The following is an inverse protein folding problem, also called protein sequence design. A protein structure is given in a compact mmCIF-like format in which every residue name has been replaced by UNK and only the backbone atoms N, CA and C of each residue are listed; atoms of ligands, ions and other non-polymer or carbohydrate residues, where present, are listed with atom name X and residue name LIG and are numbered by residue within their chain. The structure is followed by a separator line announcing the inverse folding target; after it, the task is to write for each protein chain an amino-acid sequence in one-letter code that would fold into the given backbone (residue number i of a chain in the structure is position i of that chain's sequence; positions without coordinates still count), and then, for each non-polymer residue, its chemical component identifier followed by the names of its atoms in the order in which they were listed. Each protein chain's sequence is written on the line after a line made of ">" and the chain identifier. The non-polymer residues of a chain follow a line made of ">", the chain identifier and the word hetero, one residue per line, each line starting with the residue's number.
data_IF_210917299337
#
_entry.id   IF_210917299337
#
_cell.length_a   1.000
_cell.length_b   1.000
_cell.length_c   1.000
_cell.angle_alpha   90.00
_cell.angle_beta   90.00
_cell.angle_gamma   90.00
#
_symmetry.space_group_name_H-M   'P 1'
#
loop_
_entity.id
_entity.type
_entity.pdbx_description
1 polymer ?
#
# COMPACT_ATOMS: atom_id res chain seq x y z
N UNK A 1 2.95 28.44 7.85
CA UNK A 1 3.15 27.75 9.18
C UNK A 1 1.85 26.85 8.85
N UNK A 2 2.29 26.10 8.39
CA UNK A 2 0.77 24.91 8.51
C UNK A 2 0.99 24.19 10.32
N UNK A 3 -0.54 24.10 10.70
CA UNK A 3 -0.38 24.12 12.22
C UNK A 3 -0.44 22.57 11.64
N UNK A 4 0.59 22.33 13.25
CA UNK A 4 0.50 20.67 13.40
C UNK A 4 -0.88 20.06 13.30
N UNK A 5 -0.94 19.33 12.85
CA UNK A 5 -2.63 18.43 13.23
C UNK A 5 -2.85 18.24 14.43
N UNK A 6 -3.80 18.55 14.30
CA UNK A 6 -4.18 17.76 16.28
C UNK A 6 -4.71 16.54 16.07
N UNK A 7 -4.65 15.54 17.39
CA UNK A 7 -4.42 14.30 17.50
C UNK A 7 -5.81 13.91 16.80
N UNK A 8 -7.21 14.60 16.94
CA UNK A 8 -8.33 13.86 16.85
C UNK A 8 -7.70 14.37 15.46
N UNK A 9 -7.39 15.25 14.60
CA UNK A 9 -7.77 15.14 13.48
C UNK A 9 -6.99 14.27 12.37
N UNK A 10 -5.38 14.01 13.15
CA UNK A 10 -5.09 12.74 12.64
C UNK A 10 -5.88 11.43 12.79
N UNK A 11 -6.64 11.48 13.54
CA UNK A 11 -7.47 10.16 13.87
C UNK A 11 -8.31 10.47 12.64
N UNK A 12 -9.45 11.39 12.55
CA UNK A 12 -10.31 11.36 11.47
C UNK A 12 -9.52 11.16 9.86
N UNK A 13 -8.54 12.02 9.83
CA UNK A 13 -7.43 11.62 8.12
C UNK A 13 -7.26 9.97 7.88
N UNK A 14 -7.14 9.63 9.30
CA UNK A 14 -6.20 8.46 9.40
C UNK A 14 -7.80 7.36 8.55
N UNK A 15 -8.63 7.64 9.58
CA UNK A 15 -10.10 6.83 9.05
C UNK A 15 -10.46 7.36 7.79
N UNK A 16 -10.33 7.92 7.40
CA UNK A 16 -10.84 8.18 5.90
C UNK A 16 -9.82 7.71 5.19
N UNK A 17 -8.39 8.14 5.17
CA UNK A 17 -7.69 7.16 4.65
C UNK A 17 -7.85 5.06 4.34
N UNK A 18 -8.17 5.60 5.59
CA UNK A 18 -8.54 3.93 5.78
C UNK A 18 -9.91 3.26 5.10
N UNK A 19 -10.38 4.02 5.34
CA UNK A 19 -12.28 3.81 4.10
C UNK A 19 -11.96 3.78 2.82
N UNK A 20 -11.38 4.95 2.33
CA UNK A 20 -11.00 4.88 1.15
C UNK A 20 -9.64 3.61 0.78
N UNK A 21 -8.71 3.45 1.54
CA UNK A 21 -7.84 2.06 0.67
C UNK A 21 -9.06 1.27 0.77
N UNK A 22 -9.39 0.76 1.35
CA UNK A 22 -10.46 -0.46 1.71
C UNK A 22 -11.91 -0.50 0.70
N UNK A 23 -12.13 0.74 -0.08
CA UNK A 23 -12.73 0.94 -0.99
C UNK A 23 -12.15 0.61 -2.30
N UNK A 24 -11.05 1.37 -2.31
CA UNK A 24 -10.51 1.37 -3.76
C UNK A 24 -10.21 -0.44 -4.11
N UNK A 25 -9.74 -1.22 -2.87
CA UNK A 25 -9.40 -2.34 -2.81
C UNK A 25 -10.54 -3.02 -3.21
N UNK A 26 -11.41 -3.27 -2.92
CA UNK A 26 -12.81 -4.15 -3.20
C UNK A 26 -13.20 -3.36 -4.09
N UNK A 27 -12.93 -1.99 -5.36
CA UNK A 27 -13.72 -1.88 -6.63
C UNK A 27 -12.56 -2.21 -7.44
N UNK A 28 -11.11 -2.15 -7.16
CA UNK A 28 -10.56 -3.35 -7.65
C UNK A 28 -10.02 -4.23 -7.96
N UNK A 29 -10.83 -5.39 -7.02
CA UNK A 29 -10.90 -6.48 -7.38
C UNK A 29 -12.21 -6.94 -7.76
N UNK A 30 -13.36 -5.97 -7.97
CA UNK A 30 -14.15 -6.55 -8.94
C UNK A 30 -13.63 -6.40 -10.10
N UNK A 31 -13.27 -5.61 -10.58
CA UNK A 31 -12.36 -4.70 -11.84
C UNK A 31 -11.37 -5.28 -12.58
N UNK A 32 -10.74 -6.75 -11.63
CA UNK A 32 -10.10 -7.26 -12.11
C UNK A 32 -9.93 -8.98 -12.27
N UNK A 33 -10.24 -8.93 -13.31
CA UNK A 33 -10.79 -9.89 -14.52
C UNK A 33 -10.15 -10.87 -14.41
N UNK A 34 -9.85 -12.10 -13.24
CA UNK A 34 -9.69 -13.69 -13.74
C UNK A 34 -8.40 -14.16 -13.85
N UNK A 35 -7.25 -13.41 -13.73
CA UNK A 35 -5.85 -13.26 -13.62
C UNK A 35 -4.93 -12.28 -13.01
N UNK A 36 -5.36 -10.82 -13.51
CA UNK A 36 -4.16 -10.24 -12.70
C UNK A 36 -4.67 -9.63 -11.51
N UNK A 37 -4.68 -9.51 -10.66
CA UNK A 37 -4.77 -8.93 -9.63
C UNK A 37 -4.44 -7.76 -9.32
N UNK A 38 -4.77 -6.75 -9.57
CA UNK A 38 -4.41 -5.17 -10.11
C UNK A 38 -4.70 -4.84 -8.33
N UNK A 39 -3.64 -4.29 -7.23
CA UNK A 39 -3.94 -3.81 -6.52
C UNK A 39 -3.70 -2.06 -5.89
N UNK A 40 -4.83 -1.29 -6.88
CA UNK A 40 -4.95 -0.08 -6.85
C UNK A 40 -4.43 0.57 -5.55
N UNK A 41 -4.92 0.36 -4.64
CA UNK A 41 -5.21 1.16 -3.07
C UNK A 41 -3.49 1.00 -2.72
N UNK A 42 -2.44 -0.11 -3.44
CA UNK A 42 -1.03 0.56 -2.56
C UNK A 42 -0.69 1.93 -3.17
N UNK A 43 -1.35 2.55 -4.05
CA UNK A 43 -1.29 3.92 -4.43
C UNK A 43 -1.08 4.59 -3.47
N UNK A 44 -2.19 4.71 -2.51
CA UNK A 44 -2.16 5.26 -1.18
C UNK A 44 -1.23 5.14 -0.15
N UNK A 45 0.11 3.95 -0.05
CA UNK A 45 1.00 3.80 0.13
C UNK A 45 2.18 4.62 0.22
N UNK A 46 2.20 5.51 -0.91
CA UNK A 46 2.72 6.89 -1.37
C UNK A 46 2.38 7.95 -0.31
N UNK A 47 1.36 8.14 -0.12
CA UNK A 47 1.06 8.81 1.44
C UNK A 47 1.52 9.14 2.47
N UNK A 48 2.30 7.88 3.10
CA UNK A 48 3.03 7.54 4.25
C UNK A 48 4.17 8.57 4.48
N UNK A 49 4.83 8.95 2.94
CA UNK A 49 6.02 9.82 2.43
C UNK A 49 5.65 11.13 3.20
N UNK A 50 4.52 11.27 3.23
CA UNK A 50 4.29 12.96 3.66
C UNK A 50 3.60 12.97 4.95
N UNK A 51 2.83 12.04 5.04
CA UNK A 51 2.28 11.48 6.80
C UNK A 51 2.59 10.70 6.95
N UNK A 52 4.21 10.23 7.75
CA UNK A 52 4.51 9.02 8.63
C UNK A 52 3.87 8.89 9.40
N UNK A 53 2.83 9.28 9.72
CA UNK A 53 1.53 8.46 10.98
C UNK A 53 0.74 7.26 10.39
N UNK A 54 0.48 7.79 8.87
CA UNK A 54 -0.24 6.76 8.19
C UNK A 54 -0.29 5.40 7.52
N UNK A 55 1.16 4.98 8.60
CA UNK A 55 2.00 3.81 8.39
C UNK A 55 1.16 2.58 8.87
N UNK A 56 0.75 2.64 9.97
CA UNK A 56 0.00 2.37 11.24
C UNK A 56 -1.62 2.08 10.91
N UNK A 57 -2.36 3.31 9.62
CA UNK A 57 -3.74 3.12 9.38
C UNK A 57 -3.83 1.99 8.19
N UNK A 58 -2.69 2.34 7.18
CA UNK A 58 -2.54 1.61 6.09
C UNK A 58 -2.23 0.22 5.93
N UNK A 59 -1.47 -0.20 7.12
CA UNK A 59 -1.17 -1.70 7.45
C UNK A 59 -2.64 -2.08 8.20
N UNK A 60 -3.14 -1.70 9.13
CA UNK A 60 -3.80 -2.03 9.43
C UNK A 60 -5.65 -2.05 8.36
N UNK A 61 -5.62 -1.19 7.60
CA UNK A 61 -6.53 -1.06 6.55
C UNK A 61 -6.69 -2.12 5.95
N UNK A 62 -5.14 -2.52 5.57
CA UNK A 62 -5.17 -3.65 4.42
C UNK A 62 -5.03 -5.20 5.05
N UNK A 63 -4.83 -5.47 6.75
CA UNK A 63 -5.66 -6.51 7.16
C UNK A 63 -6.76 -6.86 7.19
N UNK A 64 -7.79 -5.66 7.87
CA UNK A 64 -9.58 -5.43 7.21
C UNK A 64 -9.66 -6.09 6.07
N UNK A 65 -8.98 -5.42 5.28
CA UNK A 65 -9.64 -5.79 4.28
C UNK A 65 -9.51 -7.40 3.56
N UNK A 66 -8.09 -7.88 3.85
CA UNK A 66 -7.83 -9.32 4.23
C UNK A 66 -8.70 -9.89 4.68
N UNK A 67 -9.33 -9.39 5.77
CA UNK A 67 -10.21 -10.42 6.70
C UNK A 67 -11.40 -10.57 5.83
N UNK A 68 -11.59 -9.58 5.28
CA UNK A 68 -13.07 -10.04 4.17
C UNK A 68 -12.39 -10.88 2.37
N UNK A 69 -11.32 -10.90 2.27
CA UNK A 69 -11.01 -11.77 1.19
C UNK A 69 -11.06 -13.74 1.67
N UNK A 70 -11.30 -13.95 2.70
CA UNK A 70 -11.36 -14.99 2.69
C UNK A 70 -10.26 -16.39 2.72
N UNK A 71 -8.78 -15.48 2.39
CA UNK A 71 -8.00 -16.34 2.17
C UNK A 71 -7.07 -17.04 4.09
N UNK A 72 -8.01 -16.73 5.08
CA UNK A 72 -7.76 -16.87 6.53
C UNK A 72 -7.07 -15.93 7.63
N UNK A 73 -6.38 -16.01 8.39
CA UNK A 73 -5.74 -15.20 9.38
C UNK A 73 -4.72 -15.11 8.36
N UNK A 74 -3.86 -16.17 8.25
CA UNK A 74 -2.43 -16.15 7.39
C UNK A 74 -2.27 -14.80 6.38
N UNK A 75 -3.65 -14.81 5.66
CA UNK A 75 -3.67 -13.67 4.82
C UNK A 75 -3.69 -12.37 5.10
N UNK A 76 -4.37 -12.30 6.50
CA UNK A 76 -4.35 -10.94 7.19
C UNK A 76 -3.62 -10.71 8.17
N UNK A 77 -2.49 -11.16 8.83
CA UNK A 77 -1.27 -11.05 9.19
C UNK A 77 0.01 -10.82 8.47
N UNK A 78 0.06 -11.72 7.04
CA UNK A 78 1.05 -11.27 6.13
C UNK A 78 0.74 -10.15 5.26
N UNK A 79 -0.64 -9.62 5.81
CA UNK A 79 -0.90 -8.45 4.54
C UNK A 79 -0.77 -6.95 5.46
N UNK A 80 -1.09 -7.56 6.92
CA UNK A 80 -0.30 -6.57 7.67
C UNK A 80 1.46 -6.02 7.75
N UNK A 81 1.98 -7.17 8.05
CA UNK A 81 3.49 -7.63 7.97
C UNK A 81 3.94 -6.71 6.55
N UNK A 82 3.59 -7.31 5.06
CA UNK A 82 3.69 -6.97 4.24
C UNK A 82 3.60 -5.15 4.28
N UNK A 83 2.29 -4.64 3.96
CA UNK A 83 1.61 -3.26 3.94
C UNK A 83 2.91 -2.35 5.01
N UNK A 84 3.18 -3.12 6.11
CA UNK A 84 3.93 -2.24 7.10
C UNK A 84 5.34 -2.23 6.66
N UNK A 85 5.87 -3.25 5.82
CA UNK A 85 7.24 -3.32 5.57
C UNK A 85 7.12 -2.43 4.19
N UNK A 86 6.44 -2.19 3.69
CA UNK A 86 6.10 -1.31 1.98
C UNK A 86 6.11 0.16 2.70
N UNK A 87 5.04 0.52 3.89
CA UNK A 87 4.92 1.88 4.06
C UNK A 87 6.37 2.04 4.45
N UNK A 88 6.80 1.65 5.55
CA UNK A 88 8.03 1.56 6.66
C UNK A 88 8.87 1.81 5.85
N UNK A 89 9.12 1.26 4.54
CA UNK A 89 10.55 1.68 3.27
C UNK A 89 10.21 3.06 2.90
N UNK A 90 9.22 3.38 2.75
CA UNK A 90 8.73 4.69 2.44
C UNK A 90 8.92 5.50 3.12
N UNK A 91 8.80 5.62 4.40
CA UNK A 91 9.06 6.60 5.39
C UNK A 91 10.70 6.19 5.66
N UNK A 92 11.19 5.19 5.07
CA UNK A 92 12.91 5.53 5.63
C UNK A 92 13.31 6.34 3.88
N UNK A 93 12.96 5.89 2.77
CA UNK A 93 13.09 7.02 2.18
C UNK A 93 13.06 8.65 2.45
N UNK A 94 11.84 8.65 2.92
CA UNK A 94 12.00 10.16 3.54
C UNK A 94 13.24 10.40 4.17
N UNK A 95 13.45 9.89 5.20
CA UNK A 95 14.28 10.35 6.24
C UNK A 95 15.65 10.53 5.46
N UNK A 96 15.86 9.41 4.61
CA UNK A 96 17.06 9.37 3.65
C UNK A 96 17.01 10.31 2.68
N UNK A 97 15.94 11.42 2.52
CA UNK A 97 16.22 12.48 1.73
C UNK A 97 16.42 11.76 0.02
N UNK A 98 15.82 10.97 -0.18
CA UNK A 98 15.91 10.37 -1.30
C UNK A 98 15.09 10.41 -2.23
N UNK A 99 15.03 10.72 -3.82
CA UNK A 99 14.05 11.06 -4.97
C UNK A 99 12.93 10.51 -4.60
N UNK A 100 11.92 11.47 -4.68
CA UNK A 100 10.08 10.46 -4.50
C UNK A 100 10.16 9.20 -5.77
N UNK A 101 10.92 8.89 -6.60
CA UNK A 101 10.91 8.37 -7.47
C UNK A 101 10.74 7.16 -6.81
N UNK A 102 11.83 7.36 -5.98
CA UNK A 102 12.39 5.73 -4.98
C UNK A 102 10.85 4.90 -4.27
N UNK A 103 10.15 5.77 -4.66
CA UNK A 103 8.62 5.36 -3.91
C UNK A 103 8.69 4.26 -4.53
N UNK A 104 8.52 4.21 -5.97
CA UNK A 104 8.27 3.09 -6.44
C UNK A 104 8.43 1.90 -6.20
N UNK A 105 10.27 1.75 -5.90
CA UNK A 105 10.42 0.65 -5.48
C UNK A 105 9.56 0.01 -4.38
N UNK A 106 9.51 0.32 -3.47
CA UNK A 106 8.84 -0.70 -2.11
C UNK A 106 7.07 -0.89 -2.43
N UNK A 107 6.50 0.32 -2.71
CA UNK A 107 4.72 -0.33 -3.44
C UNK A 107 5.26 -1.27 -4.81
N UNK A 108 6.34 -1.53 -5.62
CA UNK A 108 6.07 -2.53 -6.73
C UNK A 108 6.74 -3.90 -5.93
N UNK A 109 7.82 -4.38 -4.96
CA UNK A 109 8.23 -5.23 -4.93
C UNK A 109 7.59 -5.70 -3.38
N UNK A 110 7.95 -5.16 -2.55
CA UNK A 110 7.45 -5.61 -0.85
C UNK A 110 6.05 -6.06 -1.37
N UNK A 111 5.11 -5.51 -2.34
CA UNK A 111 3.59 -6.60 -2.08
C UNK A 111 3.93 -7.71 -2.90
N UNK A 112 4.40 -8.03 -4.11
CA UNK A 112 4.72 -8.37 -4.88
C UNK A 112 5.74 -9.64 -4.73
N UNK A 113 6.98 -9.48 -3.59
CA UNK A 113 7.84 -10.66 -2.77
C UNK A 113 6.82 -11.06 -1.89
N UNK A 114 6.64 -10.37 -0.63
CA UNK A 114 6.35 -10.89 0.62
C UNK A 114 4.45 -11.76 0.09
N UNK A 115 3.79 -10.76 -0.76
CA UNK A 115 3.22 -11.51 -0.70
C UNK A 115 2.61 -13.06 -1.05
N UNK A 116 3.40 -13.21 -2.31
CA UNK A 116 3.38 -14.69 -2.95
C UNK A 116 4.05 -15.70 -1.94
N UNK A 117 4.41 -15.55 -0.89
CA UNK A 117 5.55 -16.48 0.28
C UNK A 117 4.48 -17.00 0.32
N UNK A 118 3.00 -16.46 1.23
CA UNK A 118 2.42 -17.88 2.11
C UNK A 118 0.95 -18.17 0.58
N UNK A 119 0.42 -16.68 -0.57
CA UNK A 119 -0.38 -17.47 -1.50
C UNK A 119 -0.08 -18.62 -2.32
N UNK A 120 1.33 -18.79 -2.75
CA UNK A 120 1.67 -19.87 -2.97
C UNK A 120 1.57 -21.34 -2.69
N UNK A 121 1.85 -21.80 -1.17
CA UNK A 121 1.00 -22.45 -0.40
C UNK A 121 -0.21 -22.46 0.07
N UNK A 122 -0.47 -21.52 -0.10
CA UNK A 122 -2.37 -21.49 -0.03
C UNK A 122 -2.90 -21.92 -1.01
N UNK A 123 -2.45 -21.39 -2.58
CA UNK A 123 -3.32 -21.75 -3.99
C UNK A 123 -2.85 -22.53 -4.74
N UNK A 124 -1.87 -23.57 -4.14
CA UNK A 124 -0.66 -24.34 -4.61
C UNK A 124 -0.40 -23.98 -5.90
N UNK A 125 -0.59 -23.00 -6.08
CA UNK A 125 0.28 -21.91 -7.22
C UNK A 125 1.68 -21.82 -7.57
N UNK A 126 2.33 -21.54 -8.67
CA UNK A 126 3.87 -21.89 -8.86
C UNK A 126 3.61 -20.50 -8.42
N UNK A 127 4.78 -20.07 -7.22
CA UNK A 127 5.44 -18.72 -6.80
C UNK A 127 6.18 -18.01 -7.95
N UNK A 128 6.93 -17.97 -8.65
CA UNK A 128 7.21 -17.20 -10.10
C UNK A 128 5.77 -16.84 -10.47
N UNK A 129 4.88 -17.79 -11.14
CA UNK A 129 3.61 -16.84 -11.54
C UNK A 129 3.23 -16.12 -10.96
N UNK A 130 2.81 -16.56 -9.59
CA UNK A 130 2.40 -15.06 -8.98
C UNK A 130 2.68 -14.02 -8.65
N UNK A 131 4.12 -13.67 -8.30
CA UNK A 131 5.24 -12.72 -8.40
C UNK A 131 4.77 -11.67 -9.89
N UNK A 132 5.09 -12.56 -11.32
CA UNK A 132 5.17 -11.87 -12.22
C UNK A 132 3.57 -10.92 -12.43
N UNK A 133 2.82 -12.37 -11.40
CA UNK A 133 1.50 -11.53 -11.96
C UNK A 133 1.21 -10.39 -11.08
N UNK A 134 1.93 -10.06 -9.91
CA UNK A 134 1.40 -9.23 -8.69
C UNK A 134 2.32 -8.20 -8.91
N UNK A 135 3.98 -8.35 -9.70
CA UNK A 135 4.22 -7.29 -10.41
C UNK A 135 3.89 -6.38 -11.63
N UNK A 136 3.12 -6.84 -12.58
CA UNK A 136 1.92 -6.41 -13.17
C UNK A 136 1.17 -5.87 -13.14
N UNK A 137 0.25 -6.54 -11.63
CA UNK A 137 -0.79 -5.59 -11.13
C UNK A 137 0.01 -4.47 -10.20
N UNK A 138 0.97 -4.37 -10.13
CA UNK A 138 1.90 -3.44 -9.08
C UNK A 138 2.00 -1.84 -9.65
N UNK A 139 2.30 -2.14 -11.19
CA UNK A 139 3.29 -1.25 -12.03
C UNK A 139 2.40 0.05 -12.12
N UNK A 140 0.91 0.34 -12.15
CA UNK A 140 -0.39 0.95 -12.36
C UNK A 140 0.05 1.92 -10.85
N UNK A 141 -0.29 0.50 -10.06
CA UNK A 141 -0.59 1.77 -8.73
C UNK A 141 0.91 2.36 -8.24
N UNK A 142 2.19 1.74 -8.38
CA UNK A 142 3.65 2.19 -8.07
C UNK A 142 3.69 3.44 -8.59
N UNK A 143 3.23 3.82 -9.88
CA UNK A 143 3.73 4.93 -10.25
C UNK A 143 2.17 6.22 -10.22
N UNK A 144 1.50 5.57 -10.01
CA UNK A 144 -0.15 6.55 -9.32
C UNK A 144 0.57 7.13 -8.09
N UNK A 145 1.59 6.32 -7.09
CA UNK A 145 1.64 6.49 -5.87
C UNK A 145 2.93 7.41 -5.99
N UNK A 146 4.06 7.38 -6.54
CA UNK A 146 4.58 8.34 -6.98
C UNK A 146 4.71 9.52 -7.58
N UNK A 147 3.48 9.32 -8.39
CA UNK A 147 2.95 10.91 -9.35
C UNK A 147 2.09 11.72 -8.05
N UNK A 148 1.36 10.88 -7.26
CA UNK A 148 0.25 11.25 -6.15
C UNK A 148 1.48 12.01 -5.00
N UNK A 149 2.95 11.46 -4.53
CA UNK A 149 3.44 11.62 -3.32
C UNK A 149 4.09 13.50 -4.77
N UNK A 150 4.17 13.07 -5.60
CA UNK A 150 4.82 14.29 -6.32
C UNK A 150 4.33 15.71 -6.21
N UNK A 151 3.35 15.38 -6.56
CA UNK A 151 2.07 16.70 -6.80
C UNK A 151 1.80 17.05 -5.49
N UNK A 152 1.74 16.36 -4.49
CA UNK A 152 1.96 16.92 -3.22
C UNK A 152 2.48 17.44 -2.63
N UNK A 153 3.95 17.43 -2.65
CA UNK A 153 5.11 17.55 -2.84
C UNK A 153 5.48 19.17 -3.26
N UNK A 154 5.07 19.17 -4.57
CA UNK A 154 4.87 20.52 -5.18
C UNK A 154 3.94 21.22 -4.57
N UNK A 155 3.01 20.97 -4.34
CA UNK A 155 2.08 22.09 -3.55
C UNK A 155 2.02 22.27 -1.97
N UNK A 156 3.38 22.31 -1.77
CA UNK A 156 4.13 22.17 -0.59
C UNK A 156 3.50 21.49 0.64
N UNK A 157 3.31 20.41 0.44
CA UNK A 157 3.10 19.33 1.40
C UNK A 157 4.41 18.68 2.05
N UNK A 158 5.73 19.43 2.32
CA UNK A 158 6.62 19.06 2.90
C UNK A 158 6.88 19.61 4.54
N UNK A 159 6.12 18.39 5.82
CA UNK A 159 6.80 18.14 6.46
C UNK A 159 7.52 17.89 6.75
#
# INVERSE_FOLDING_TARGET
>A
MKSKLNPTQKLVLSAIIMALYIAILFVSQAISFGAVQMRLATALYGLTYIFPFLVVPLSLANAIANSFGGLGLIDVVGGFCASFLATGSIYLIRKIKLSSWFIILPILFVPSLVVPIWLSVLLKLPYVALVINLILGQLVPAILGAVLVRELTKRGYKD
#
